data_IF_789129345401
#
_entry.id   IF_789129345401
#
_cell.length_a   1.000
_cell.length_b   1.000
_cell.length_c   1.000
_cell.angle_alpha   90.00
_cell.angle_beta   90.00
_cell.angle_gamma   90.00
#
_symmetry.space_group_name_H-M   'P 1'
#
loop_
_entity.id
_entity.type
_entity.pdbx_description
1 polymer ?
#
# COMPACT_ATOMS: atom_id res chain seq x y z
N UNK A 1 -16.12 -3.66 -5.63
CA UNK A 1 -16.15 -5.06 -7.50
C UNK A 1 -17.27 -5.79 -7.31
N UNK A 2 -17.97 -5.56 -8.50
CA UNK A 2 -18.80 -6.37 -8.77
C UNK A 2 -18.93 -8.03 -8.52
N UNK A 3 -20.04 -9.15 -8.69
CA UNK A 3 -19.79 -10.47 -8.12
C UNK A 3 -18.39 -10.93 -9.07
N UNK A 4 -18.96 -10.61 -10.40
CA UNK A 4 -18.16 -10.77 -11.77
C UNK A 4 -16.37 -10.63 -11.26
N UNK A 5 -16.52 -9.75 -10.88
CA UNK A 5 -14.97 -9.27 -10.89
C UNK A 5 -14.77 -9.76 -9.59
N UNK A 6 -15.64 -10.31 -8.44
CA UNK A 6 -14.82 -10.71 -7.30
C UNK A 6 -14.50 -12.64 -8.01
N UNK A 7 -15.31 -13.14 -8.74
CA UNK A 7 -14.90 -14.79 -9.13
C UNK A 7 -14.06 -14.40 -10.13
N UNK A 8 -13.16 -12.91 -11.02
CA UNK A 8 -11.94 -13.26 -11.74
C UNK A 8 -11.02 -13.27 -10.53
N UNK A 9 -11.31 -12.33 -9.25
CA UNK A 9 -10.16 -12.46 -8.55
C UNK A 9 -9.73 -13.58 -7.96
N UNK A 10 -10.79 -14.58 -7.34
CA UNK A 10 -10.78 -15.35 -6.98
C UNK A 10 -10.07 -16.60 -7.79
N UNK A 11 -10.24 -16.45 -8.65
CA UNK A 11 -9.68 -17.28 -9.72
C UNK A 11 -8.58 -16.97 -10.15
N UNK A 12 -7.61 -15.92 -10.22
CA UNK A 12 -6.08 -15.66 -10.10
C UNK A 12 -6.12 -15.67 -8.91
N UNK A 13 -6.21 -15.43 -7.42
CA UNK A 13 -5.67 -15.98 -6.33
C UNK A 13 -5.56 -17.68 -5.85
N UNK A 14 -6.32 -18.08 -6.86
CA UNK A 14 -6.50 -20.17 -6.46
C UNK A 14 -6.79 -20.61 -5.81
N UNK A 15 -8.66 -19.55 -5.56
CA UNK A 15 -9.76 -20.18 -4.48
C UNK A 15 -11.23 -20.28 -5.11
N UNK A 16 -11.99 -21.12 -4.80
CA UNK A 16 -13.41 -21.40 -5.37
C UNK A 16 -13.92 -20.04 -5.60
N UNK A 17 -14.05 -20.11 -6.94
CA UNK A 17 -14.49 -18.52 -7.81
C UNK A 17 -16.56 -18.60 -7.67
N UNK A 18 -16.91 -18.20 -6.64
CA UNK A 18 -18.16 -18.28 -6.04
C UNK A 18 -18.95 -17.15 -6.43
N UNK A 19 -18.14 -16.18 -6.17
CA UNK A 19 -18.32 -14.62 -6.00
C UNK A 19 -18.34 -14.00 -4.35
N UNK A 20 -18.48 -15.01 -3.74
CA UNK A 20 -18.37 -14.40 -2.41
C UNK A 20 -17.13 -14.24 -1.59
N UNK A 21 -16.73 -12.77 -1.37
CA UNK A 21 -15.58 -12.79 -0.51
C UNK A 21 -16.05 -12.95 0.95
N UNK A 22 -15.49 -14.14 1.26
CA UNK A 22 -15.78 -14.81 2.77
C UNK A 22 -14.32 -14.89 3.41
N UNK A 23 -13.71 -16.00 4.69
CA UNK A 23 -12.43 -16.25 4.76
C UNK A 23 -11.93 -16.82 4.19
N UNK A 24 -12.43 -17.82 3.39
CA UNK A 24 -11.25 -18.92 2.52
C UNK A 24 -10.64 -18.01 1.05
N UNK A 25 -11.48 -16.72 0.62
CA UNK A 25 -11.01 -16.02 -0.21
C UNK A 25 -9.80 -15.02 0.24
N UNK A 26 -10.22 -14.26 1.46
CA UNK A 26 -9.24 -13.62 2.51
C UNK A 26 -7.89 -14.22 2.42
N UNK A 27 -8.17 -15.27 2.93
CA UNK A 27 -6.83 -16.43 3.23
C UNK A 27 -5.96 -16.42 2.16
N UNK A 28 -6.54 -16.92 0.99
CA UNK A 28 -5.77 -17.06 -0.38
C UNK A 28 -5.72 -15.71 -0.47
N UNK A 29 -5.94 -14.60 -1.12
CA UNK A 29 -5.48 -13.43 -1.14
C UNK A 29 -4.18 -13.18 -0.33
N UNK A 30 -4.14 -13.49 0.87
CA UNK A 30 -2.85 -13.32 1.70
C UNK A 30 -2.07 -14.36 1.09
N UNK A 31 -2.21 -15.71 0.98
CA UNK A 31 -1.24 -16.33 0.80
C UNK A 31 -0.67 -16.31 -0.89
N UNK A 32 -1.65 -15.50 -1.88
CA UNK A 32 -1.45 -15.24 -3.03
C UNK A 32 -0.36 -14.17 -3.11
N UNK A 33 -0.21 -13.02 -2.49
CA UNK A 33 0.28 -11.75 -2.06
C UNK A 33 1.42 -12.25 -1.13
N UNK A 34 1.54 -13.07 -0.05
CA UNK A 34 2.98 -13.48 0.49
C UNK A 34 3.75 -14.30 -0.59
N UNK A 35 3.37 -14.87 -1.50
CA UNK A 35 4.12 -15.62 -2.50
C UNK A 35 5.17 -14.56 -3.49
N UNK A 36 4.73 -13.09 -3.45
CA UNK A 36 5.85 -12.03 -4.06
C UNK A 36 6.38 -11.20 -2.99
N UNK A 37 6.20 -11.43 -1.89
CA UNK A 37 6.93 -11.03 -0.70
C UNK A 37 8.49 -11.50 -0.63
N UNK A 38 9.27 -10.87 -0.84
CA UNK A 38 10.84 -11.54 -0.01
C UNK A 38 10.96 -12.54 0.78
N UNK A 39 11.70 -13.48 1.21
CA UNK A 39 11.82 -14.55 1.48
C UNK A 39 12.35 -13.94 2.65
N UNK A 40 12.69 -13.09 2.77
CA UNK A 40 13.29 -12.23 3.68
C UNK A 40 13.06 -10.94 3.63
N UNK A 41 11.93 -10.45 4.21
CA UNK A 41 11.50 -9.13 4.38
C UNK A 41 12.24 -8.01 5.02
N UNK A 42 12.82 -7.43 4.07
CA UNK A 42 13.54 -5.81 4.31
C UNK A 42 13.16 -4.96 5.59
N UNK A 43 12.01 -5.32 5.59
CA UNK A 43 11.14 -4.47 6.90
C UNK A 43 11.04 -4.39 8.11
N UNK A 44 10.81 -3.87 8.82
CA UNK A 44 10.54 -3.92 10.62
C UNK A 44 9.10 -4.57 10.72
N UNK A 45 8.77 -4.84 11.81
CA UNK A 45 7.88 -5.28 12.25
C UNK A 45 7.03 -3.86 12.53
N UNK A 46 5.92 -3.77 12.71
CA UNK A 46 4.79 -2.62 12.66
C UNK A 46 4.59 -1.99 14.09
N UNK A 47 5.20 -2.56 14.99
CA UNK A 47 5.66 -1.90 16.19
C UNK A 47 6.32 -0.96 16.58
N UNK A 48 5.87 -0.13 17.49
CA UNK A 48 6.56 1.42 17.58
C UNK A 48 8.40 1.15 18.06
N UNK A 49 9.00 -0.62 18.58
CA UNK A 49 9.88 -0.27 19.03
C UNK A 49 10.69 -0.76 18.11
N UNK A 50 10.21 -1.70 17.13
CA UNK A 50 11.08 -1.81 15.85
C UNK A 50 10.96 -1.01 14.93
N UNK A 51 10.15 -0.50 14.69
CA UNK A 51 9.96 1.01 14.26
C UNK A 51 11.17 2.13 14.30
N UNK A 52 10.77 2.32 15.59
CA UNK A 52 12.07 3.46 15.63
C UNK A 52 13.52 2.56 16.12
N UNK A 53 13.61 1.43 15.89
CA UNK A 53 14.90 0.84 15.34
C UNK A 53 15.30 1.04 14.57
N UNK A 54 14.82 0.85 13.38
CA UNK A 54 14.88 0.94 11.73
C UNK A 54 14.84 2.03 11.05
N UNK A 55 13.44 2.84 11.27
CA UNK A 55 13.33 4.63 11.05
C UNK A 55 13.46 5.56 11.60
N UNK A 56 14.18 5.21 13.26
CA UNK A 56 14.68 6.36 14.27
C UNK A 56 13.56 7.04 14.39
N UNK A 57 12.75 8.26 15.14
CA UNK A 57 11.92 8.94 16.04
C UNK A 57 11.19 9.04 14.79
N UNK A 58 9.82 9.07 14.90
CA UNK A 58 8.37 9.53 14.00
C UNK A 58 8.98 11.20 14.00
N UNK A 59 8.60 11.49 13.16
CA UNK A 59 8.80 12.62 12.80
C UNK A 59 10.27 13.43 12.50
N UNK A 60 11.38 12.35 12.78
CA UNK A 60 12.52 12.78 12.18
C UNK A 60 12.55 13.17 10.50
N UNK A 61 12.34 14.63 10.45
CA UNK A 61 12.99 14.86 9.16
C UNK A 61 14.03 14.99 8.29
N UNK A 62 15.50 14.57 8.94
CA UNK A 62 16.66 14.68 8.75
C UNK A 62 16.97 13.18 7.92
N UNK A 63 15.83 12.12 8.15
CA UNK A 63 15.68 11.09 7.65
C UNK A 63 14.74 10.84 6.31
N UNK A 64 14.25 11.69 5.88
CA UNK A 64 13.13 12.16 4.46
C UNK A 64 14.18 12.63 3.63
N UNK A 65 13.86 12.07 2.47
CA UNK A 65 13.91 12.50 1.17
C UNK A 65 12.78 13.01 0.31
N UNK A 66 13.62 13.79 -0.96
CA UNK A 66 12.20 14.22 -1.92
C UNK A 66 12.58 13.02 -3.21
N UNK A 67 11.85 12.22 -3.23
CA UNK A 67 11.47 10.99 -4.20
C UNK A 67 10.92 11.97 -5.37
N UNK A 68 12.12 11.98 -6.39
CA UNK A 68 11.84 12.15 -7.73
C UNK A 68 10.63 11.15 -8.75
N UNK A 69 9.35 11.97 -9.02
CA UNK A 69 9.03 10.72 -9.37
C UNK A 69 7.57 11.89 -10.72
N UNK A 70 8.36 13.13 -11.19
CA UNK A 70 7.80 13.38 -12.17
C UNK A 70 7.60 12.23 -13.66
N UNK A 71 8.48 11.07 -13.94
CA UNK A 71 8.52 10.81 -14.89
C UNK A 71 6.77 9.58 -15.02
N UNK A 72 6.79 9.33 -13.46
CA UNK A 72 5.35 8.48 -13.46
C UNK A 72 4.10 8.71 -13.59
N UNK A 73 4.13 9.82 -13.91
CA UNK A 73 2.24 10.28 -13.68
C UNK A 73 1.69 10.78 -12.49
N UNK A 74 2.02 10.71 -11.50
CA UNK A 74 2.12 10.70 -10.16
C UNK A 74 0.78 12.23 -9.99
N UNK A 75 -0.31 12.04 -9.73
CA UNK A 75 -1.13 13.57 -9.38
C UNK A 75 -1.78 13.31 -7.92
N UNK A 76 -1.75 14.24 -7.55
CA UNK A 76 -2.71 15.13 -6.39
C UNK A 76 -3.42 15.84 -6.54
N UNK A 77 -4.94 15.93 -6.66
CA UNK A 77 -5.84 16.39 -6.76
C UNK A 77 -5.73 16.91 -8.27
N UNK A 78 -5.95 16.24 -9.19
CA UNK A 78 -5.00 16.31 -10.75
C UNK A 78 -3.71 17.21 -10.88
N UNK A 79 -3.04 17.47 -10.15
CA UNK A 79 -2.02 18.41 -10.04
C UNK A 79 -0.59 17.29 -10.18
N UNK A 80 0.42 17.25 -11.09
CA UNK A 80 1.52 16.73 -11.65
C UNK A 80 2.52 16.77 -9.94
N UNK A 81 2.52 15.47 -9.55
CA UNK A 81 3.64 15.67 -8.61
C UNK A 81 4.81 15.27 -8.92
N UNK A 82 5.73 16.37 -8.66
CA UNK A 82 6.96 16.16 -8.77
C UNK A 82 8.14 15.35 -7.96
N UNK A 83 7.82 15.11 -6.56
CA UNK A 83 8.43 14.83 -5.84
C UNK A 83 7.77 14.24 -4.79
N UNK A 84 7.61 12.76 -4.09
CA UNK A 84 7.08 12.08 -2.79
C UNK A 84 8.25 12.78 -1.51
N UNK A 85 7.74 13.14 -0.18
CA UNK A 85 8.89 13.36 0.53
C UNK A 85 8.60 11.57 1.24
N UNK A 86 9.36 10.92 1.56
CA UNK A 86 9.75 9.65 2.02
C UNK A 86 10.82 9.28 3.00
N UNK A 87 11.05 7.98 3.93
CA UNK A 87 11.86 7.71 4.32
C UNK A 87 13.00 7.81 3.33
N UNK A 88 14.57 7.81 3.76
CA UNK A 88 15.57 7.52 3.06
C UNK A 88 15.53 5.82 2.61
N UNK A 89 15.56 5.13 3.65
CA UNK A 89 15.60 3.55 3.60
C UNK A 89 14.18 2.99 2.65
N UNK A 90 12.89 3.82 2.35
CA UNK A 90 11.82 3.51 1.36
C UNK A 90 12.67 3.35 0.05
N UNK A 91 13.02 4.85 -0.56
CA UNK A 91 12.67 5.41 -1.74
C UNK A 91 12.85 5.02 -2.38
N UNK A 92 14.14 3.69 -2.96
CA UNK A 92 14.18 3.09 -3.69
C UNK A 92 13.13 2.07 -4.32
N UNK A 93 12.97 1.21 -3.05
CA UNK A 93 11.70 0.31 -2.79
C UNK A 93 10.60 1.45 -3.63
N UNK A 94 10.13 2.23 -3.14
CA UNK A 94 9.13 3.16 -3.59
C UNK A 94 9.11 3.31 -5.00
N UNK A 95 10.33 4.16 -5.18
CA UNK A 95 10.61 4.30 -6.97
C UNK A 95 10.78 3.10 -7.52
N UNK A 96 10.67 2.42 -7.84
CA UNK A 96 10.64 0.47 -8.28
C UNK A 96 9.09 0.16 -8.57
N UNK A 97 8.35 0.49 -7.18
CA UNK A 97 7.19 0.30 -7.10
C UNK A 97 6.52 1.02 -8.25
N UNK A 98 6.10 2.39 -7.93
CA UNK A 98 5.74 3.49 -9.14
C UNK A 98 6.21 3.08 -10.01
N UNK A 99 7.59 3.19 -10.79
CA UNK A 99 7.95 2.37 -11.75
C UNK A 99 7.07 1.42 -12.51
N UNK A 100 6.95 0.49 -11.70
CA UNK A 100 6.43 -0.67 -12.19
C UNK A 100 4.52 -0.36 -12.22
N UNK A 101 4.13 0.34 -11.42
CA UNK A 101 2.73 0.44 -11.43
C UNK A 101 2.98 1.29 -12.90
N UNK A 102 3.13 2.53 -12.84
CA UNK A 102 3.20 3.05 -14.06
C UNK A 102 3.28 2.79 -15.59
N UNK A 103 4.35 1.69 -15.38
CA UNK A 103 4.32 0.92 -16.98
C UNK A 103 3.09 -0.37 -16.95
N UNK A 104 2.54 -0.52 -16.23
CA UNK A 104 1.91 -1.71 -16.42
C UNK A 104 0.48 -0.81 -16.26
N UNK A 105 -0.83 -1.86 -16.43
CA UNK A 105 -2.26 -1.62 -16.90
C UNK A 105 -3.07 -0.24 -15.74
N UNK A 106 -2.51 -0.64 -14.64
CA UNK A 106 -2.94 -0.16 -13.35
C UNK A 106 -2.13 1.16 -13.14
N UNK A 107 -1.77 1.89 -14.44
CA UNK A 107 -1.21 3.38 -13.99
C UNK A 107 -1.86 4.53 -13.75
N UNK A 108 -3.36 4.40 -13.92
CA UNK A 108 -4.67 5.12 -13.22
C UNK A 108 -4.66 5.40 -11.96
N UNK A 109 -3.96 4.50 -11.31
CA UNK A 109 -4.13 4.82 -9.66
C UNK A 109 -3.23 5.79 -9.16
N UNK A 110 -1.96 5.70 -9.87
CA UNK A 110 -1.36 6.81 -9.63
C UNK A 110 -1.47 8.57 -9.64
N UNK A 111 -2.54 8.75 -10.73
CA UNK A 111 -3.23 9.78 -10.67
C UNK A 111 -4.00 10.28 -9.36
N UNK A 112 -4.33 9.25 -8.24
CA UNK A 112 -4.53 9.46 -7.30
C UNK A 112 -3.91 9.30 -5.88
N UNK A 113 -2.99 10.02 -5.71
CA UNK A 113 -2.19 9.73 -5.13
C UNK A 113 -2.86 10.84 -3.85
N UNK A 114 -2.54 10.40 -2.57
CA UNK A 114 -3.28 10.97 -1.14
C UNK A 114 -2.12 11.18 -0.15
N UNK A 115 -0.33 10.54 -0.28
CA UNK A 115 -0.06 11.08 0.73
C UNK A 115 1.36 10.24 0.94
N UNK A 116 2.32 10.54 1.76
CA UNK A 116 2.91 9.63 2.26
C UNK A 116 3.62 9.92 3.50
N UNK A 117 4.56 11.28 3.82
CA UNK A 117 4.77 11.52 4.68
C UNK A 117 3.78 12.10 5.51
N UNK A 118 3.08 11.89 6.45
CA UNK A 118 2.08 13.23 7.64
C UNK A 118 2.51 12.81 8.92
N UNK A 119 3.39 13.85 9.80
CA UNK A 119 3.83 13.77 11.59
C UNK A 119 2.19 13.48 12.13
N UNK A 120 1.81 12.23 12.37
CA UNK A 120 0.47 12.36 13.23
C UNK A 120 0.42 10.82 13.83
N UNK A 121 -0.26 10.58 14.98
CA UNK A 121 -0.95 9.03 15.30
C UNK A 121 -1.56 8.73 14.89
N UNK A 122 -2.11 7.71 14.71
CA UNK A 122 -3.69 6.79 14.08
C UNK A 122 -4.36 7.42 14.74
N UNK A 123 -5.74 7.62 13.49
CA UNK A 123 -7.15 7.67 13.83
C UNK A 123 -7.36 7.27 15.06
N UNK A 124 -7.65 7.62 16.40
CA UNK A 124 -8.81 6.53 17.67
C UNK A 124 -7.15 6.31 18.25
N UNK A 125 -6.39 5.94 18.28
CA UNK A 125 -4.92 5.43 18.64
C UNK A 125 -4.06 6.10 19.06
N UNK A 126 -3.09 5.81 20.13
CA UNK A 126 -1.87 6.26 20.78
C UNK A 126 -1.30 6.17 20.35
N UNK A 127 -0.91 4.89 19.26
CA UNK A 127 0.43 5.10 18.58
C UNK A 127 0.86 5.61 17.16
N UNK A 128 2.02 5.88 16.68
CA UNK A 128 2.39 6.57 15.40
C UNK A 128 1.66 6.03 14.69
N UNK A 129 1.32 7.22 13.53
CA UNK A 129 0.58 6.23 11.67
C UNK A 129 2.24 6.11 10.93
N UNK A 130 2.27 5.28 10.48
CA UNK A 130 3.59 4.57 9.45
C UNK A 130 3.68 6.18 8.83
N UNK A 131 2.64 6.73 8.16
CA UNK A 131 2.92 8.12 7.42
C UNK A 131 3.93 9.00 8.38
N UNK A 132 3.85 9.05 9.63
CA UNK A 132 5.18 9.71 10.77
C UNK A 132 6.42 9.51 10.35
N UNK A 133 6.61 8.18 9.89
CA UNK A 133 8.29 8.01 9.67
C UNK A 133 8.35 7.99 8.07
N UNK A 134 7.45 8.43 7.12
CA UNK A 134 7.29 8.64 5.74
C UNK A 134 7.94 7.07 5.22
N UNK A 135 6.82 5.99 5.94
CA UNK A 135 7.00 4.49 5.35
C UNK A 135 5.83 3.91 4.88
N UNK A 136 4.83 4.73 4.79
CA UNK A 136 4.04 4.09 4.10
C UNK A 136 3.42 5.51 3.01
N UNK A 137 2.11 4.71 2.25
CA UNK A 137 1.87 5.61 1.09
C UNK A 137 0.11 5.02 0.79
N UNK A 138 -0.74 6.01 0.65
CA UNK A 138 -2.13 6.35 0.40
C UNK A 138 -2.29 6.63 -1.14
N UNK A 139 -3.23 5.74 -1.96
CA UNK A 139 -3.69 5.89 -2.88
C UNK A 139 -5.59 5.96 -3.30
N UNK A 140 -5.56 6.71 -4.10
CA UNK A 140 -7.23 6.62 -4.54
C UNK A 140 -8.00 6.68 -3.04
N UNK A 141 -8.12 7.75 -2.23
CA UNK A 141 -8.97 7.55 -0.69
C UNK A 141 -10.45 7.25 -1.12
N UNK A 142 -11.25 8.16 -2.06
CA UNK A 142 -12.32 8.06 -2.56
C UNK A 142 -13.25 6.60 -2.79
N UNK A 143 -12.27 5.79 -2.60
CA UNK A 143 -12.81 4.34 -3.20
C UNK A 143 -11.99 3.28 -2.49
N UNK A 144 -11.26 3.67 -1.98
CA UNK A 144 -10.64 2.85 -0.66
C UNK A 144 -10.35 3.26 -0.04
N UNK A 145 -11.05 4.41 1.43
CA UNK A 145 -10.59 4.84 2.91
C UNK A 145 -10.75 3.71 3.59
N UNK A 146 -10.15 4.36 4.74
CA UNK A 146 -9.92 3.58 5.92
C UNK A 146 -11.05 2.47 6.61
N UNK A 147 -12.25 2.78 6.32
CA UNK A 147 -13.26 1.91 6.43
C UNK A 147 -14.33 1.14 5.67
N UNK A 148 -13.49 1.58 4.46
CA UNK A 148 -14.01 0.97 2.86
C UNK A 148 -13.90 -0.92 3.00
N UNK A 149 -14.55 -1.81 2.98
CA UNK A 149 -13.96 -3.25 3.13
C UNK A 149 -13.56 -3.08 1.80
N UNK A 150 -12.38 -4.12 1.66
CA UNK A 150 -11.90 -4.67 0.33
C UNK A 150 -12.07 -6.22 -0.16
N UNK A 151 -12.48 -6.52 -1.26
CA UNK A 151 -12.81 -6.22 -2.08
C UNK A 151 -14.39 -5.97 -2.57
N UNK A 152 -15.34 -6.37 -1.44
CA UNK A 152 -16.21 -5.72 -1.58
C UNK A 152 -17.30 -4.23 -1.87
N UNK A 153 -16.74 -3.30 -1.49
CA UNK A 153 -16.65 -1.86 -1.39
C UNK A 153 -15.79 -1.01 -2.12
N UNK A 154 -14.70 -1.78 -1.75
CA UNK A 154 -12.94 -1.05 -2.42
C UNK A 154 -12.59 -1.39 -3.72
N UNK A 155 -12.09 -1.16 -4.35
CA UNK A 155 -11.54 -1.06 -5.81
C UNK A 155 -10.36 -1.03 -6.27
N UNK A 156 -9.55 -1.42 -4.89
CA UNK A 156 -8.30 -1.08 -5.49
C UNK A 156 -7.76 -2.36 -6.38
N UNK A 157 -7.14 -2.12 -6.94
CA UNK A 157 -6.85 -3.63 -8.23
C UNK A 157 -5.79 -4.20 -7.31
N UNK A 158 -5.92 -5.52 -7.88
CA UNK A 158 -5.09 -6.43 -7.10
C UNK A 158 -3.57 -6.81 -7.79
N UNK A 159 -3.42 -5.96 -8.38
CA UNK A 159 -1.83 -5.86 -9.05
C UNK A 159 -1.42 -4.56 -8.91
N UNK A 160 -2.10 -3.56 -8.29
CA UNK A 160 -1.31 -2.78 -7.67
C UNK A 160 -0.66 -3.13 -5.69
N UNK A 161 -1.66 -3.96 -5.36
CA UNK A 161 -0.71 -5.08 -4.11
C UNK A 161 0.11 -5.92 -4.28
N UNK A 162 0.24 -6.31 -5.31
CA UNK A 162 1.23 -7.58 -6.07
C UNK A 162 2.60 -6.52 -6.45
N UNK A 163 2.62 -5.08 -6.59
CA UNK A 163 3.48 -4.53 -6.82
C UNK A 163 4.39 -4.61 -5.84
N UNK A 164 3.21 -3.80 -4.61
CA UNK A 164 3.86 -3.11 -3.47
C UNK A 164 4.30 -4.50 -2.51
N UNK A 165 3.43 -5.96 -2.80
CA UNK A 165 3.89 -6.80 -2.12
C UNK A 165 5.29 -7.44 -2.62
N UNK A 166 5.96 -7.49 -4.07
CA UNK A 166 7.08 -7.78 -4.47
C UNK A 166 8.01 -7.19 -4.07
N UNK A 167 7.99 -5.90 -3.17
CA UNK A 167 9.00 -5.02 -2.48
C UNK A 167 8.94 -5.21 -1.24
N UNK A 168 8.15 -6.30 -0.49
CA UNK A 168 7.66 -6.38 0.87
C UNK A 168 6.79 -5.58 1.61
N UNK A 169 6.15 -4.58 0.68
CA UNK A 169 5.25 -3.71 1.69
C UNK A 169 4.04 -4.68 1.54
N UNK A 170 3.47 -4.26 2.98
CA UNK A 170 1.75 -4.77 3.24
C UNK A 170 1.10 -4.04 2.52
N UNK A 171 -0.03 -4.44 1.86
CA UNK A 171 -1.39 -3.93 1.46
C UNK A 171 -2.97 -3.90 2.42
N UNK A 172 -2.83 -3.07 3.08
CA UNK A 172 -3.83 -3.14 3.70
C UNK A 172 -5.29 -3.33 3.47
N UNK A 173 -5.61 -3.15 2.51
CA UNK A 173 -7.26 -4.02 1.21
C UNK A 173 -6.78 -5.38 1.88
N UNK A 174 -5.87 -5.68 1.35
CA UNK A 174 -5.50 -7.80 1.47
C UNK A 174 -5.74 -7.90 2.95
N UNK A 175 -4.88 -7.41 3.72
CA UNK A 175 -4.45 -8.10 5.07
C UNK A 175 -5.33 -7.60 6.33
N UNK A 176 -5.52 -6.57 6.03
CA UNK A 176 -6.94 -5.87 7.35
C UNK A 176 -8.81 -6.04 6.89
N UNK A 177 -8.63 -6.82 5.20
CA UNK A 177 -9.98 -6.29 5.14
C UNK A 177 -10.54 -4.92 4.59
N UNK A 178 -9.79 -3.82 5.10
CA UNK A 178 -10.11 -2.18 4.20
C UNK A 178 -9.21 -1.68 4.35
N UNK A 179 -9.35 -0.68 4.08
CA UNK A 179 -7.75 0.62 3.81
C UNK A 179 -7.39 0.37 2.70
N UNK A 180 -7.81 -0.16 1.72
CA UNK A 180 -7.11 -0.45 0.74
C UNK A 180 -6.55 0.55 0.11
N UNK A 181 -6.49 1.86 0.50
CA UNK A 181 -5.81 3.28 -0.27
C UNK A 181 -4.21 2.88 0.48
N UNK A 182 -4.05 2.51 1.55
CA UNK A 182 -2.76 2.20 2.40
C UNK A 182 -1.62 0.99 2.71
N UNK A 183 -0.63 1.33 1.90
CA UNK A 183 0.58 0.09 1.64
C UNK A 183 1.37 1.07 2.59
N UNK A 184 2.02 -0.38 3.61
CA UNK A 184 3.18 0.33 4.60
C UNK A 184 4.36 -0.52 4.16
N UNK A 185 5.64 -0.22 4.78
CA UNK A 185 7.08 -0.97 4.38
C UNK A 185 7.31 -1.47 5.94
N UNK A 186 6.59 -2.39 6.24
CA UNK A 186 6.52 -3.14 7.46
C UNK A 186 6.37 -4.76 6.98
N UNK A 187 6.43 -5.57 8.18
CA UNK A 187 5.85 -7.27 7.94
C UNK A 187 4.61 -7.47 7.97
#
# INVERSE_FOLDING_TARGET
MTSSEIIELQKRIGTEPDGWWGPKSIAACQRHLRRFMPAENPWPKPDNKSMRAFYGDPGDESRLVNLPVAGFGVRYEGNLVKTIRCHKCVADSLRLILQEIANGPQAFVLREYAGCYHFRKMRGASAWSKHAWGAAIDFWPAKNGLWTHWPTRATMPIGVMEAFARRGWLPAGAFWSRDAQHFQATQ
#
